data_IF_923270200761
#
_entry.id   IF_923270200761
#
_cell.length_a   1.000
_cell.length_b   1.000
_cell.length_c   1.000
_cell.angle_alpha   90.00
_cell.angle_beta   90.00
_cell.angle_gamma   90.00
#
_symmetry.space_group_name_H-M   'P 1'
#
loop_
_entity.id
_entity.type
_entity.pdbx_description
1 polymer ?
#
# COMPACT_ATOMS: atom_id res chain seq x y z
N UNK A 1 1.67 -15.13 26.19
CA UNK A 1 2.84 -14.49 25.52
C UNK A 1 1.84 -13.31 24.49
N UNK A 2 1.79 -12.07 25.37
CA UNK A 2 0.70 -11.52 23.76
C UNK A 2 1.66 -10.78 23.40
N UNK A 3 1.67 -11.09 21.85
CA UNK A 3 2.56 -10.17 20.79
C UNK A 3 2.56 -8.97 20.69
N UNK A 4 3.34 -8.06 20.35
CA UNK A 4 3.24 -6.91 19.93
C UNK A 4 3.15 -6.69 18.69
N UNK A 5 2.62 -5.44 18.39
CA UNK A 5 1.52 -4.99 17.46
C UNK A 5 2.60 -5.07 16.04
N UNK A 6 4.40 -4.72 16.44
CA UNK A 6 4.78 -5.01 15.07
C UNK A 6 5.33 -6.43 14.43
N UNK A 7 5.25 -7.61 15.87
CA UNK A 7 5.25 -8.62 15.50
C UNK A 7 4.03 -9.19 14.83
N UNK A 8 2.94 -8.62 15.19
CA UNK A 8 1.79 -8.70 14.42
C UNK A 8 1.24 -8.80 12.84
N UNK A 9 1.97 -7.45 12.77
CA UNK A 9 1.90 -6.46 11.23
C UNK A 9 2.95 -7.50 10.64
N UNK A 10 4.22 -7.74 11.01
CA UNK A 10 5.24 -8.77 10.09
C UNK A 10 4.64 -10.02 9.82
N UNK A 11 3.80 -10.62 10.78
CA UNK A 11 3.39 -12.24 10.22
C UNK A 11 2.57 -11.59 9.40
N UNK A 12 1.52 -10.73 9.23
CA UNK A 12 1.11 -10.77 8.19
C UNK A 12 1.05 -10.13 6.85
N UNK A 13 2.71 -9.11 7.07
CA UNK A 13 3.65 -9.28 6.03
C UNK A 13 3.85 -10.31 5.06
N UNK A 14 4.15 -11.55 6.05
CA UNK A 14 4.98 -12.89 6.07
C UNK A 14 3.75 -13.62 5.38
N UNK A 15 2.41 -13.25 5.67
CA UNK A 15 1.34 -14.18 4.89
C UNK A 15 1.20 -13.70 3.31
N UNK A 16 1.38 -12.74 2.97
CA UNK A 16 1.56 -11.85 1.68
C UNK A 16 2.49 -12.34 0.90
N UNK A 17 2.23 -13.04 -0.65
CA UNK A 17 2.48 -13.14 -1.87
C UNK A 17 3.18 -12.17 -2.63
N UNK A 18 4.20 -12.10 -3.06
CA UNK A 18 4.44 -10.86 -4.16
C UNK A 18 3.37 -11.55 -5.02
N UNK A 19 3.29 -10.23 -5.88
CA UNK A 19 1.81 -10.54 -6.83
C UNK A 19 0.47 -10.37 -6.35
N UNK A 20 0.30 -10.38 -4.60
CA UNK A 20 -0.87 -10.26 -4.14
C UNK A 20 -1.02 -8.82 -3.94
N UNK A 21 -2.25 -8.33 -3.69
CA UNK A 21 -3.08 -7.34 -3.12
C UNK A 21 -3.64 -7.54 -2.05
N UNK A 22 -3.65 -6.75 -0.68
CA UNK A 22 -4.16 -6.71 0.14
C UNK A 22 -4.98 -5.62 0.90
N UNK A 23 -6.20 -5.47 1.70
CA UNK A 23 -6.98 -4.18 1.76
C UNK A 23 -6.38 -4.56 3.37
N UNK A 24 -6.16 -3.37 4.11
CA UNK A 24 -5.43 -3.41 5.37
C UNK A 24 -6.77 -1.89 6.07
N UNK A 25 -7.47 -2.38 7.01
CA UNK A 25 -8.67 -1.57 7.17
C UNK A 25 -8.22 -0.84 8.58
N UNK A 26 -8.96 0.13 8.60
CA UNK A 26 -7.79 1.44 10.08
C UNK A 26 -8.41 0.79 11.20
N UNK A 27 -9.03 -0.14 11.12
CA UNK A 27 -9.41 -0.85 12.85
C UNK A 27 -7.70 -1.83 13.20
N UNK A 28 -7.21 -2.09 12.17
CA UNK A 28 -5.88 -3.22 12.01
C UNK A 28 -4.33 -1.86 12.20
N UNK A 29 -5.05 -0.52 11.97
CA UNK A 29 -3.20 0.44 11.97
C UNK A 29 -2.76 0.31 13.54
N UNK A 30 -3.46 0.09 14.65
CA UNK A 30 -2.64 -0.30 16.07
C UNK A 30 -1.60 -1.44 15.70
N UNK A 31 -1.50 -2.15 14.33
CA UNK A 31 -0.55 -3.01 14.24
C UNK A 31 0.66 -2.39 13.91
N UNK A 32 0.75 -1.28 13.10
CA UNK A 32 1.57 -0.79 12.85
C UNK A 32 2.03 0.64 12.82
N UNK A 33 1.24 1.40 13.63
CA UNK A 33 0.97 3.14 14.47
C UNK A 33 1.50 3.07 15.84
N UNK A 34 2.75 3.49 16.18
CA UNK A 34 3.21 4.10 17.13
C UNK A 34 2.09 4.46 18.19
N UNK A 35 2.11 3.77 19.51
CA UNK A 35 1.06 4.07 21.15
C UNK A 35 1.12 5.82 21.00
N UNK A 36 1.39 6.52 20.26
CA UNK A 36 0.38 7.83 20.92
C UNK A 36 -0.39 8.35 20.21
N UNK A 37 -0.98 9.07 20.93
CA UNK A 37 -2.93 9.85 21.37
C UNK A 37 -2.89 10.40 19.93
N UNK A 38 -4.42 10.16 20.02
CA UNK A 38 -5.64 9.98 19.49
C UNK A 38 -5.53 11.47 18.47
N UNK A 39 -4.44 11.92 17.35
CA UNK A 39 -5.15 12.50 16.67
C UNK A 39 -3.47 11.83 15.33
N UNK A 40 -3.53 11.46 14.78
CA UNK A 40 -2.77 11.43 13.24
C UNK A 40 -3.71 11.35 12.49
N UNK A 41 -3.48 12.18 11.38
CA UNK A 41 -4.06 12.29 10.23
C UNK A 41 -2.69 12.12 9.27
N UNK A 42 -1.92 11.05 9.09
CA UNK A 42 -0.82 10.48 8.13
C UNK A 42 -0.25 9.18 8.86
N UNK A 43 0.19 8.20 8.32
CA UNK A 43 0.29 6.79 8.71
C UNK A 43 1.93 7.48 8.82
N UNK A 44 2.53 8.32 10.22
CA UNK A 44 3.37 8.04 10.84
C UNK A 44 4.23 6.64 10.74
N UNK A 45 3.76 5.36 10.26
CA UNK A 45 4.34 4.42 10.67
C UNK A 45 5.63 4.20 9.86
N UNK A 46 6.99 4.00 10.77
CA UNK A 46 8.28 3.30 9.99
C UNK A 46 8.10 2.05 9.69
N UNK A 47 7.44 1.87 8.57
CA UNK A 47 7.11 0.79 7.44
C UNK A 47 8.60 0.06 6.99
N UNK A 48 9.79 0.84 7.35
CA UNK A 48 10.68 0.62 6.92
C UNK A 48 11.93 -0.57 7.16
N UNK A 49 11.02 -0.56 8.84
CA UNK A 49 11.65 -1.66 9.57
C UNK A 49 11.01 -2.90 9.64
N UNK A 50 9.96 -3.30 8.80
CA UNK A 50 9.41 -4.69 7.75
C UNK A 50 10.10 -4.89 6.73
N UNK A 51 11.17 -4.19 6.11
CA UNK A 51 11.61 -4.91 4.96
C UNK A 51 12.65 -5.80 4.95
N UNK A 52 12.77 -6.92 3.93
CA UNK A 52 13.94 -7.54 3.55
C UNK A 52 14.92 -7.02 2.79
N UNK A 53 16.13 -7.85 2.93
CA UNK A 53 17.61 -7.22 2.53
C UNK A 53 17.17 -6.75 0.92
N UNK A 54 16.44 -7.30 0.38
CA UNK A 54 15.81 -7.51 -0.85
C UNK A 54 15.22 -6.88 -1.66
N UNK A 55 14.01 -6.09 -0.51
CA UNK A 55 13.12 -5.42 -0.84
C UNK A 55 13.06 -3.35 -0.83
N UNK A 56 12.24 -2.73 -2.25
CA UNK A 56 12.50 -1.77 -1.34
C UNK A 56 10.82 -1.37 -0.88
N UNK A 57 10.70 0.08 -0.37
CA UNK A 57 9.69 0.59 0.03
C UNK A 57 9.03 1.58 -0.61
N UNK A 58 7.76 1.04 -1.31
CA UNK A 58 7.43 2.86 -1.65
C UNK A 58 6.00 2.72 -1.17
N UNK A 59 5.84 4.10 -0.36
CA UNK A 59 4.57 4.76 0.07
C UNK A 59 4.19 5.82 -0.75
N UNK A 60 2.64 5.38 -0.90
CA UNK A 60 2.12 6.24 -2.23
C UNK A 60 0.99 6.96 -1.09
N UNK A 61 1.14 8.54 -1.06
CA UNK A 61 0.70 9.60 -0.83
C UNK A 61 0.44 10.76 -1.43
N UNK A 62 -0.85 11.24 -1.08
CA UNK A 62 -0.48 12.56 -1.51
C UNK A 62 0.18 13.78 -1.07
N UNK A 63 1.11 14.40 -1.79
CA UNK A 63 1.57 15.57 -0.73
C UNK A 63 0.94 16.66 -0.60
N UNK A 64 -0.39 17.11 -1.49
CA UNK A 64 -1.18 18.14 -1.31
C UNK A 64 -2.67 17.47 -1.27
N UNK A 65 -3.52 17.56 -0.33
CA UNK A 65 -4.66 16.88 -0.48
C UNK A 65 -5.50 17.68 -1.69
N UNK A 66 -5.25 18.80 -2.27
CA UNK A 66 -5.87 19.59 -3.46
C UNK A 66 -5.45 18.87 -4.83
N UNK A 67 -4.65 18.40 -4.70
CA UNK A 67 -3.39 17.87 -6.16
C UNK A 67 -3.83 16.78 -5.91
N UNK A 68 -4.75 16.05 -7.05
CA UNK A 68 -4.65 14.59 -7.96
C UNK A 68 -2.95 14.52 -8.33
N UNK A 69 -2.92 13.03 -8.03
CA UNK A 69 -1.55 12.21 -8.63
C UNK A 69 -1.91 12.31 -10.06
N UNK A 70 -1.18 12.43 -10.75
CA UNK A 70 -0.68 12.12 -12.30
C UNK A 70 0.11 11.08 -12.53
N UNK A 71 0.22 10.88 -13.62
CA UNK A 71 1.24 9.69 -14.32
C UNK A 71 2.57 9.88 -14.36
N UNK A 72 2.92 11.76 -13.73
CA UNK A 72 4.47 12.13 -13.49
C UNK A 72 4.68 11.39 -12.56
N UNK A 73 4.01 11.48 -11.69
CA UNK A 73 3.87 11.33 -9.89
C UNK A 73 4.42 9.90 -9.73
N UNK A 74 3.32 9.13 -10.80
CA UNK A 74 3.19 7.97 -10.23
C UNK A 74 4.84 7.02 -10.95
N UNK A 75 5.15 8.06 -11.91
CA UNK A 75 6.34 7.33 -12.69
C UNK A 75 7.88 7.51 -11.62
N UNK A 76 7.46 9.16 -10.78
CA UNK A 76 8.52 9.60 -10.25
C UNK A 76 8.76 8.51 -9.04
N UNK A 77 7.09 8.10 -8.41
CA UNK A 77 7.78 7.34 -7.59
C UNK A 77 7.97 5.97 -8.00
N UNK A 78 7.75 5.57 -9.05
CA UNK A 78 8.53 4.23 -9.09
C UNK A 78 9.65 3.67 -9.58
N UNK A 79 10.00 4.97 -10.05
CA UNK A 79 12.07 4.89 -11.10
C UNK A 79 12.97 4.95 -9.52
N UNK A 80 12.19 4.95 -8.27
CA UNK A 80 12.80 4.93 -6.73
C UNK A 80 12.96 3.08 -6.59
N UNK A 81 12.33 2.34 -7.63
CA UNK A 81 12.15 0.68 -7.06
C UNK A 81 13.36 0.08 -8.22
N UNK A 82 14.34 -0.13 -7.13
CA UNK A 82 15.35 -0.91 -7.69
C UNK A 82 16.11 -2.17 -7.34
N UNK A 83 15.68 -2.71 -6.56
CA UNK A 83 15.70 -3.96 -5.92
C UNK A 83 14.52 -5.16 -6.50
N UNK A 84 14.99 -5.95 -6.33
CA UNK A 84 14.36 -7.23 -7.52
C UNK A 84 12.68 -7.42 -6.75
N UNK A 85 12.26 -6.74 -5.36
CA UNK A 85 11.36 -7.16 -4.86
C UNK A 85 10.86 -5.68 -4.16
N UNK A 86 9.21 -5.49 -3.76
CA UNK A 86 8.78 -4.55 -3.10
C UNK A 86 7.76 -4.71 -2.39
N UNK A 87 7.73 -3.81 -1.38
CA UNK A 87 6.19 -3.53 -0.72
C UNK A 87 6.02 -2.31 -0.91
N UNK A 88 5.27 -2.20 -1.33
CA UNK A 88 4.19 -0.92 -1.99
C UNK A 88 2.91 -0.84 -1.03
N UNK A 89 2.93 0.50 -0.43
CA UNK A 89 1.84 0.77 0.32
C UNK A 89 1.16 2.20 -0.48
N UNK A 90 -0.41 1.97 0.10
CA UNK A 90 -1.30 2.56 -0.79
C UNK A 90 -2.01 3.25 0.16
N UNK A 91 -1.95 4.82 0.33
CA UNK A 91 -3.01 5.62 1.73
C UNK A 91 -4.10 5.86 0.76
N UNK A 92 -5.15 5.12 0.97
CA UNK A 92 -6.25 4.87 0.40
C UNK A 92 -7.17 6.19 1.05
N UNK A 93 -6.87 6.97 1.95
CA UNK A 93 -7.78 8.06 2.53
C UNK A 93 -7.76 9.11 2.30
N UNK A 94 -6.16 9.31 1.74
CA UNK A 94 -6.12 10.66 0.56
C UNK A 94 -5.94 10.64 -0.53
N UNK A 95 -6.49 9.46 -1.48
CA UNK A 95 -6.38 8.74 -2.96
C UNK A 95 -7.56 8.88 -3.06
N UNK A 96 -8.31 9.09 -4.23
CA UNK A 96 -9.64 9.25 -5.17
C UNK A 96 -8.78 7.53 -6.17
N UNK A 97 -10.40 6.66 -5.95
CA UNK A 97 -10.81 5.47 -6.41
C UNK A 97 -10.06 5.42 -7.96
N UNK A 98 -9.86 6.57 -8.71
CA UNK A 98 -9.35 6.41 -10.23
C UNK A 98 -8.24 6.55 -10.03
N UNK A 99 -7.51 7.54 -9.02
CA UNK A 99 -5.70 7.43 -8.87
C UNK A 99 -4.83 5.91 -8.37
N UNK A 100 -6.03 5.18 -7.57
CA UNK A 100 -5.48 4.03 -7.11
C UNK A 100 -5.70 3.25 -8.32
N UNK A 101 -6.54 3.28 -8.63
CA UNK A 101 -6.94 2.23 -10.41
C UNK A 101 -6.10 2.83 -11.11
N UNK A 102 -5.59 4.01 -11.39
CA UNK A 102 -4.38 4.40 -12.61
C UNK A 102 -3.45 3.68 -11.74
N UNK A 103 -2.95 3.66 -10.66
CA UNK A 103 -1.76 2.88 -10.24
C UNK A 103 -1.43 1.80 -10.50
N UNK A 104 -2.40 1.03 -9.88
CA UNK A 104 -2.69 -0.24 -9.98
C UNK A 104 -2.51 -1.02 -11.65
N UNK A 105 -2.92 0.01 -12.56
CA UNK A 105 -2.40 -0.33 -13.85
C UNK A 105 -1.63 -0.16 -14.36
N UNK A 106 -0.60 1.07 -13.89
CA UNK A 106 0.54 1.57 -14.15
C UNK A 106 1.63 0.35 -13.75
N UNK A 107 0.96 -0.13 -12.34
CA UNK A 107 1.65 -1.46 -11.83
C UNK A 107 2.01 -2.68 -12.71
N UNK A 108 0.78 -2.89 -12.93
CA UNK A 108 0.52 -4.10 -14.28
C UNK A 108 1.27 -4.15 -15.22
N UNK A 109 0.97 -2.83 -15.84
CA UNK A 109 1.74 -2.47 -17.15
C UNK A 109 2.97 -2.72 -17.37
N UNK A 110 3.74 -1.97 -15.96
CA UNK A 110 5.27 -2.22 -16.01
C UNK A 110 6.18 -3.67 -15.58
N UNK A 111 4.92 -4.62 -15.05
CA UNK A 111 5.22 -5.73 -14.79
C UNK A 111 5.42 -5.61 -13.19
N UNK A 112 5.55 -4.68 -12.24
CA UNK A 112 5.95 -4.09 -11.29
C UNK A 112 5.11 -5.25 -9.76
N UNK A 113 3.70 -5.19 -10.06
CA UNK A 113 3.05 -5.82 -9.34
C UNK A 113 3.47 -7.47 -9.16
N UNK A 114 3.71 -8.23 -9.96
CA UNK A 114 4.07 -9.43 -10.06
C UNK A 114 5.26 -9.97 -8.57
N UNK A 115 6.26 -8.49 -8.93
CA UNK A 115 7.63 -8.20 -7.73
C UNK A 115 7.38 -7.58 -6.50
N UNK A 116 5.71 -7.19 -6.38
CA UNK A 116 4.91 -6.57 -5.09
C UNK A 116 4.07 -6.96 -4.35
N UNK A 117 4.70 -6.92 -2.93
CA UNK A 117 3.09 -7.13 -1.80
C UNK A 117 3.09 -5.48 -1.71
N UNK A 118 1.51 -5.72 -2.70
CA UNK A 118 0.73 -4.43 -2.09
C UNK A 118 -0.30 -4.45 -0.98
N UNK A 119 -0.05 -3.15 -0.39
CA UNK A 119 -1.34 -2.86 0.54
C UNK A 119 -1.94 -2.10 0.01
N UNK A 120 -3.29 -2.39 0.23
CA UNK A 120 -3.76 -1.01 0.51
C UNK A 120 -4.48 -0.46 1.60
N UNK A 121 -4.44 0.46 2.14
CA UNK A 121 -4.41 1.01 3.86
C UNK A 121 -5.51 1.87 3.21
N UNK A 122 -7.14 1.48 4.36
CA UNK A 122 -7.97 2.45 4.69
C UNK A 122 -8.72 2.21 3.22
N UNK A 123 -9.00 1.30 2.45
CA UNK A 123 -9.70 1.83 1.18
C UNK A 123 -11.12 1.18 1.64
N UNK A 124 -12.02 1.95 1.89
CA UNK A 124 -13.14 1.91 2.04
C UNK A 124 -14.23 0.80 0.90
N UNK A 125 -14.92 0.27 1.61
CA UNK A 125 -15.48 -0.96 1.09
C UNK A 125 -16.12 -0.62 -0.49
N UNK A 126 -16.89 0.47 -0.56
CA UNK A 126 -17.27 0.32 -1.68
C UNK A 126 -16.18 0.85 -2.91
N UNK A 127 -15.57 1.39 -2.68
CA UNK A 127 -14.25 1.73 -3.47
C UNK A 127 -13.81 0.41 -3.75
N UNK A 128 -13.28 -0.69 -2.83
CA UNK A 128 -12.77 -1.98 -2.84
C UNK A 128 -13.66 -2.34 -3.85
N UNK A 129 -14.93 -2.41 -3.94
CA UNK A 129 -15.68 -3.36 -5.03
C UNK A 129 -15.39 -2.60 -6.11
N UNK A 130 -15.58 -1.20 -6.58
CA UNK A 130 -15.75 -0.39 -7.48
C UNK A 130 -14.09 -0.82 -8.25
N UNK A 131 -12.91 -0.99 -7.58
CA UNK A 131 -11.71 -1.75 -8.00
C UNK A 131 -11.54 -2.66 -8.36
N UNK A 132 -12.35 -3.83 -7.44
CA UNK A 132 -12.53 -4.91 -7.74
C UNK A 132 -13.04 -5.83 -9.20
N UNK A 133 -14.34 -5.16 -9.11
CA UNK A 133 -14.96 -5.70 -10.23
C UNK A 133 -14.20 -4.88 -11.29
N UNK A 134 -13.72 -3.51 -11.30
CA UNK A 134 -12.96 -3.30 -12.97
C UNK A 134 -11.93 -3.66 -12.97
N UNK A 135 -11.20 -4.14 -12.29
CA UNK A 135 -9.75 -5.12 -12.36
C UNK A 135 -9.60 -6.23 -12.30
N UNK A 136 -11.18 -7.18 -12.27
CA UNK A 136 -11.14 -8.55 -11.37
C UNK A 136 -10.40 -9.69 -12.81
N UNK A 137 -10.75 -9.27 -13.82
CA UNK A 137 -9.92 -9.67 -15.43
C UNK A 137 -8.30 -9.75 -14.91
N UNK A 138 -7.77 -8.51 -14.46
CA UNK A 138 -6.64 -8.31 -14.26
C UNK A 138 -5.65 -8.89 -13.40
N UNK A 139 -6.45 -8.79 -12.23
CA UNK A 139 -5.50 -8.20 -10.98
C UNK A 139 -5.93 -8.59 -9.91
N UNK A 140 -4.92 -9.73 -8.63
CA UNK A 140 -5.95 -10.97 -7.96
C UNK A 140 -6.00 -9.91 -7.02
N UNK A 141 -7.28 -9.00 -5.88
CA UNK A 141 -7.36 -8.59 -4.86
C UNK A 141 -7.72 -10.43 -4.23
#
# INVERSE_FOLDING_TARGET
>A
MKMTNNEEFQKFLDEISYGEIRVLAMENRGAYAEPEEETAKSTDANFSEFLNEDEDLLLLKRSDDFEPLDEEDFNRSLAQLDKPQHLIIVDCLVLGTTEIRAFLLKLLDEGLLEKSKLLLLDLPELEYLTLKEALTSKIKF
#
